data_IF_628300191355
#
_entry.id   IF_628300191355
#
_cell.length_a   1.000
_cell.length_b   1.000
_cell.length_c   1.000
_cell.angle_alpha   90.00
_cell.angle_beta   90.00
_cell.angle_gamma   90.00
#
_symmetry.space_group_name_H-M   'P 1'
#
loop_
_entity.id
_entity.type
_entity.pdbx_description
1 polymer ?
#
# COMPACT_ATOMS: atom_id res chain seq x y z
N UNK A 1 -23.15 -15.24 52.92
CA UNK A 1 -22.05 -14.17 52.69
C UNK A 1 -20.68 -15.19 52.89
N UNK A 2 -20.48 -15.75 51.35
CA UNK A 2 -18.97 -16.42 51.63
C UNK A 2 -17.92 -15.75 51.12
N UNK A 3 -16.94 -15.62 51.59
CA UNK A 3 -16.01 -15.11 51.00
C UNK A 3 -14.86 -15.40 50.24
N UNK A 4 -14.68 -15.40 49.16
CA UNK A 4 -13.73 -15.82 48.00
C UNK A 4 -12.19 -15.83 48.47
N UNK A 5 -11.65 -16.46 49.22
CA UNK A 5 -9.91 -16.19 49.05
C UNK A 5 -9.25 -15.93 47.81
N UNK A 6 -8.55 -14.71 47.38
CA UNK A 6 -8.06 -14.47 46.31
C UNK A 6 -6.27 -14.75 46.95
N UNK A 7 -6.08 -16.05 46.40
CA UNK A 7 -4.46 -16.39 46.85
C UNK A 7 -3.23 -15.15 45.86
N UNK A 8 -2.54 -14.40 46.75
CA UNK A 8 -1.68 -13.99 46.51
C UNK A 8 -0.65 -14.69 45.34
N UNK A 9 -0.46 -14.47 44.02
CA UNK A 9 0.70 -14.97 43.06
C UNK A 9 1.68 -13.66 43.50
N UNK A 10 2.53 -14.33 44.45
CA UNK A 10 3.93 -13.45 44.35
C UNK A 10 4.84 -13.38 43.05
N UNK A 11 4.49 -11.98 42.59
CA UNK A 11 5.69 -11.76 41.86
C UNK A 11 6.91 -12.00 42.28
N UNK A 12 7.55 -13.02 41.82
CA UNK A 12 8.64 -12.73 41.89
C UNK A 12 9.86 -11.94 40.36
N UNK A 13 10.40 -11.19 41.40
CA UNK A 13 11.43 -10.32 40.56
C UNK A 13 11.84 -10.74 39.60
N UNK A 14 11.84 -10.45 38.25
CA UNK A 14 12.54 -10.41 37.33
C UNK A 14 14.32 -9.82 37.26
N UNK A 15 15.14 -10.56 37.93
CA UNK A 15 16.57 -10.71 37.70
C UNK A 15 17.08 -10.24 36.40
N UNK A 16 17.51 -8.68 36.22
CA UNK A 16 18.32 -8.08 35.09
C UNK A 16 19.47 -8.89 35.02
N UNK A 17 19.82 -9.64 34.43
CA UNK A 17 21.35 -10.72 34.35
C UNK A 17 21.84 -9.20 33.06
N UNK A 18 22.31 -8.23 33.71
CA UNK A 18 22.90 -7.29 33.13
C UNK A 18 23.76 -7.63 32.18
N UNK A 19 23.72 -8.42 31.10
CA UNK A 19 25.08 -8.63 30.23
C UNK A 19 25.37 -6.99 29.23
N UNK A 20 26.70 -6.94 30.04
CA UNK A 20 26.97 -5.16 29.43
C UNK A 20 26.71 -5.28 27.59
N UNK A 21 26.19 -4.58 27.12
CA UNK A 21 25.96 -4.45 26.02
C UNK A 21 27.28 -3.74 25.01
N UNK A 22 28.31 -4.35 24.35
CA UNK A 22 29.68 -4.49 23.65
C UNK A 22 29.10 -4.20 22.63
N UNK A 23 29.13 -3.24 21.92
CA UNK A 23 28.36 -2.84 20.57
C UNK A 23 29.94 -2.85 20.01
N UNK A 24 30.07 -4.11 18.89
CA UNK A 24 31.04 -4.67 18.20
C UNK A 24 31.79 -4.00 17.13
N UNK A 25 32.53 -2.92 17.66
CA UNK A 25 33.21 -1.91 16.62
C UNK A 25 33.76 -2.72 15.35
N UNK A 26 33.26 -3.26 14.14
CA UNK A 26 33.42 -3.52 13.17
C UNK A 26 33.52 -2.10 12.26
N UNK A 27 34.48 -1.27 12.04
CA UNK A 27 34.78 -0.47 11.06
C UNK A 27 35.02 -1.21 9.91
N UNK A 28 33.80 -1.15 9.21
CA UNK A 28 33.63 -1.88 7.68
C UNK A 28 34.19 0.06 7.01
N UNK A 29 35.26 0.21 6.53
CA UNK A 29 36.10 0.64 5.16
C UNK A 29 35.28 0.21 4.08
N UNK A 30 34.49 0.69 3.88
CA UNK A 30 33.41 0.59 2.32
C UNK A 30 33.42 1.90 1.76
N UNK A 31 34.35 3.09 1.91
CA UNK A 31 34.49 4.13 0.39
C UNK A 31 34.70 3.52 -0.33
N UNK A 32 33.30 3.19 -1.06
CA UNK A 32 33.93 3.61 -2.97
C UNK A 32 32.86 4.30 -3.81
N UNK A 33 33.44 5.08 -4.08
CA UNK A 33 32.86 6.03 -4.92
C UNK A 33 32.11 5.32 -5.98
N UNK A 34 31.13 5.68 -5.85
CA UNK A 34 29.64 4.93 -7.29
C UNK A 34 30.13 6.46 -7.46
N UNK A 35 30.70 6.58 -9.16
CA UNK A 35 30.45 7.46 -9.79
C UNK A 35 29.38 7.68 -10.25
N UNK A 36 28.52 9.10 -10.27
CA UNK A 36 27.29 9.29 -11.21
C UNK A 36 27.89 9.00 -12.52
N UNK A 37 27.27 8.09 -13.47
CA UNK A 37 27.12 8.08 -14.94
C UNK A 37 26.09 8.93 -14.97
N UNK A 38 26.38 10.18 -15.23
CA UNK A 38 25.28 11.02 -15.44
C UNK A 38 24.75 10.39 -17.35
N UNK A 39 23.21 10.01 -17.16
CA UNK A 39 22.87 9.30 -18.31
C UNK A 39 22.45 11.19 -18.61
N UNK A 40 22.75 11.16 -20.06
CA UNK A 40 22.42 12.34 -21.14
C UNK A 40 21.32 11.87 -21.51
N UNK A 41 20.53 12.61 -21.49
CA UNK A 41 18.82 12.41 -22.96
C UNK A 41 19.28 13.00 -23.85
N UNK A 42 19.13 12.28 -25.13
CA UNK A 42 19.00 12.96 -26.46
C UNK A 42 17.73 13.81 -26.64
N UNK A 43 18.26 14.91 -27.03
CA UNK A 43 17.44 15.97 -27.76
C UNK A 43 16.70 15.20 -29.22
N UNK A 44 15.69 14.62 -29.50
CA UNK A 44 15.29 14.41 -30.66
C UNK A 44 14.16 15.76 -30.63
N UNK A 45 14.92 16.67 -31.37
CA UNK A 45 14.04 17.10 -32.31
C UNK A 45 12.61 16.19 -33.43
N UNK A 46 11.34 16.42 -33.35
CA UNK A 46 10.62 16.51 -34.07
C UNK A 46 9.35 17.35 -34.00
N UNK A 47 9.31 18.29 -35.06
CA UNK A 47 7.93 19.39 -34.98
C UNK A 47 6.92 18.01 -35.82
N UNK A 48 5.68 18.61 -35.59
CA UNK A 48 4.27 18.53 -36.37
C UNK A 48 3.77 19.40 -35.59
N UNK A 49 2.74 20.19 -36.31
CA UNK A 49 1.35 20.86 -36.73
C UNK A 49 0.74 19.94 -36.20
N UNK A 50 -0.35 20.18 -35.77
CA UNK A 50 -1.82 20.42 -35.59
C UNK A 50 -2.57 21.22 -35.09
N UNK A 51 -2.98 22.35 -35.74
CA UNK A 51 -4.30 23.31 -35.03
C UNK A 51 -5.82 22.44 -34.89
N UNK A 52 -6.58 23.05 -33.83
CA UNK A 52 -7.68 22.92 -33.60
C UNK A 52 -8.08 23.71 -32.73
N UNK A 53 -8.90 24.72 -32.25
CA UNK A 53 -9.70 25.75 -31.80
C UNK A 53 -10.95 25.21 -30.72
N UNK A 54 -10.84 26.19 -29.48
CA UNK A 54 -12.12 26.07 -29.53
C UNK A 54 -12.26 24.83 -27.57
N UNK A 55 -12.77 25.37 -26.66
CA UNK A 55 -13.70 26.29 -26.26
C UNK A 55 -13.24 26.65 -24.60
N UNK A 56 -13.72 28.25 -24.41
CA UNK A 56 -13.53 28.82 -22.86
C UNK A 56 -14.09 28.01 -22.12
N UNK A 57 -13.43 28.00 -21.19
CA UNK A 57 -14.21 27.65 -19.45
C UNK A 57 -13.61 28.92 -19.06
N UNK A 58 -14.15 30.09 -18.57
CA UNK A 58 -13.54 31.26 -17.85
C UNK A 58 -13.55 30.59 -16.33
N UNK A 59 -12.52 29.85 -15.16
CA UNK A 59 -12.46 29.56 -14.40
C UNK A 59 -11.13 30.73 -13.23
N UNK A 60 -11.55 31.60 -12.64
CA UNK A 60 -11.54 33.20 -12.05
C UNK A 60 -9.76 32.01 -11.47
N UNK A 61 -9.03 32.69 -11.42
CA UNK A 61 -7.49 32.80 -11.09
C UNK A 61 -7.93 33.18 -9.81
N UNK A 62 -7.52 32.31 -8.77
CA UNK A 62 -7.58 33.08 -7.19
C UNK A 62 -5.79 33.24 -6.88
N UNK A 63 -5.57 34.05 -7.18
CA UNK A 63 -4.42 34.78 -6.38
C UNK A 63 -4.22 34.39 -5.35
N UNK A 64 -3.36 32.91 -4.95
CA UNK A 64 -2.80 33.08 -3.20
C UNK A 64 -1.87 34.04 -3.15
N UNK A 65 -2.27 35.26 -2.85
CA UNK A 65 -1.19 36.29 -1.98
C UNK A 65 -1.06 35.72 -0.19
N UNK A 66 0.46 34.92 -0.49
CA UNK A 66 1.06 34.38 0.32
C UNK A 66 2.00 35.07 1.24
N UNK A 67 1.53 35.98 2.05
CA UNK A 67 2.23 36.99 2.71
C UNK A 67 2.95 35.73 4.24
N UNK A 68 3.12 34.80 4.44
CA UNK A 68 3.53 34.18 4.66
C UNK A 68 4.72 34.74 6.02
N UNK A 69 4.20 35.30 6.89
CA UNK A 69 5.09 35.48 8.32
C UNK A 69 6.09 34.17 8.72
N UNK A 70 7.32 33.93 8.23
CA UNK A 70 8.12 32.71 8.18
C UNK A 70 8.24 32.74 9.77
N UNK A 71 7.32 32.00 10.37
CA UNK A 71 7.65 31.40 11.26
C UNK A 71 9.11 30.41 11.42
N UNK A 72 9.69 30.35 12.71
CA UNK A 72 10.98 29.45 12.73
C UNK A 72 10.85 28.00 12.59
N UNK A 73 9.66 28.00 13.05
CA UNK A 73 8.98 26.51 12.50
C UNK A 73 8.71 26.04 11.20
N UNK A 74 8.93 24.96 10.54
CA UNK A 74 8.66 24.36 9.67
C UNK A 74 7.35 24.04 9.57
N UNK A 75 6.72 23.92 8.49
CA UNK A 75 5.26 23.57 7.96
C UNK A 75 5.20 22.39 7.65
N UNK A 76 4.81 21.55 8.49
CA UNK A 76 4.07 20.38 7.68
C UNK A 76 3.61 19.88 6.81
N UNK A 77 4.55 19.62 5.20
CA UNK A 77 3.18 19.21 4.09
C UNK A 77 3.46 17.80 4.59
N UNK A 78 2.57 16.78 4.41
CA UNK A 78 2.05 15.79 4.46
C UNK A 78 2.08 15.57 3.35
N UNK A 79 1.23 16.08 2.21
CA UNK A 79 0.99 16.21 1.28
C UNK A 79 2.24 15.40 -0.04
N UNK A 80 2.75 16.28 0.63
CA UNK A 80 4.10 15.93 -0.19
C UNK A 80 5.30 15.12 0.01
N UNK A 81 5.23 14.38 1.48
CA UNK A 81 5.77 12.98 1.87
C UNK A 81 5.80 11.84 1.07
N UNK A 82 7.09 11.68 0.08
CA UNK A 82 7.29 10.23 -0.82
C UNK A 82 6.28 9.26 -0.76
N UNK A 83 6.12 8.82 1.32
CA UNK A 83 5.05 7.55 1.42
C UNK A 83 3.58 8.10 1.16
N UNK A 84 3.28 9.36 1.67
CA UNK A 84 1.88 9.76 1.31
C UNK A 84 1.50 9.68 -0.20
N UNK A 85 2.05 10.07 -1.43
CA UNK A 85 2.04 10.16 -2.28
C UNK A 85 1.94 8.60 -3.09
N UNK A 86 3.07 7.88 -2.65
CA UNK A 86 2.81 6.41 -2.79
C UNK A 86 1.44 5.80 -2.50
N UNK A 87 1.14 6.28 -1.13
CA UNK A 87 -0.07 5.33 -0.61
C UNK A 87 -1.36 5.88 -1.02
N UNK A 88 -1.37 7.18 -1.46
CA UNK A 88 -2.42 7.61 -2.56
C UNK A 88 -2.70 6.86 -3.73
N UNK A 89 -1.42 7.24 -4.44
CA UNK A 89 -1.41 6.29 -5.71
C UNK A 89 -1.95 4.42 -5.71
N UNK A 90 -1.64 3.69 -4.43
CA UNK A 90 -1.63 2.85 -4.69
C UNK A 90 -2.93 2.45 -4.37
N UNK A 91 -4.03 3.39 -3.78
CA UNK A 91 -5.11 3.57 -3.64
C UNK A 91 -6.36 3.68 -4.66
N UNK A 92 -5.70 4.22 -5.72
CA UNK A 92 -5.87 4.44 -6.82
C UNK A 92 -5.68 3.37 -7.80
N UNK A 93 -4.55 2.42 -7.46
CA UNK A 93 -4.44 1.53 -8.57
C UNK A 93 -3.16 2.21 -9.55
N UNK A 94 -3.30 3.39 -9.19
CA UNK A 94 -1.91 3.92 -10.35
C UNK A 94 -0.49 3.64 -10.03
N UNK A 95 0.34 3.93 -10.93
CA UNK A 95 1.74 3.90 -10.97
C UNK A 95 2.50 4.36 -9.79
N UNK A 96 3.52 4.00 -8.85
CA UNK A 96 4.10 4.76 -8.03
C UNK A 96 5.24 3.82 -7.91
N UNK A 97 6.71 4.94 -7.22
CA UNK A 97 7.56 4.30 -6.71
C UNK A 97 7.55 3.59 -5.12
N UNK A 98 8.64 2.65 -5.15
CA UNK A 98 8.92 1.84 -4.33
C UNK A 98 9.57 2.87 -3.10
N UNK A 99 9.97 2.49 -2.32
CA UNK A 99 11.13 3.11 -0.74
C UNK A 99 12.22 2.51 -1.48
N UNK A 100 12.13 1.67 -2.21
CA UNK A 100 13.72 1.14 -3.05
C UNK A 100 13.82 2.06 -4.08
N UNK A 101 13.18 2.83 -4.74
CA UNK A 101 13.14 3.38 -5.92
C UNK A 101 12.57 3.16 -7.07
N UNK A 102 11.93 1.80 -6.69
CA UNK A 102 11.65 0.84 -8.12
C UNK A 102 10.04 1.43 -9.00
N UNK A 103 9.88 1.55 -9.59
CA UNK A 103 8.30 1.74 -10.63
C UNK A 103 7.75 0.76 -10.22
N UNK A 104 6.50 0.73 -9.86
CA UNK A 104 5.22 -0.56 -9.70
C UNK A 104 4.13 0.09 -10.83
N UNK A 105 4.30 -0.22 -11.37
CA UNK A 105 2.99 -0.02 -12.80
C UNK A 105 1.61 0.11 -11.97
N UNK A 106 0.56 1.02 -12.55
CA UNK A 106 -0.98 0.90 -12.68
C UNK A 106 -1.45 -0.42 -12.38
N UNK A 107 -2.40 -0.62 -12.07
CA UNK A 107 -3.48 -1.71 -11.79
C UNK A 107 -4.49 -1.69 -12.92
N UNK A 108 -4.42 -2.32 -14.27
CA UNK A 108 -4.70 -2.59 -15.26
C UNK A 108 -5.92 -3.68 -15.24
N UNK A 109 -6.62 -3.51 -15.93
CA UNK A 109 -7.90 -4.95 -15.75
C UNK A 109 -7.59 -5.84 -16.71
N UNK A 110 -7.44 -6.77 -16.64
CA UNK A 110 -6.91 -8.02 -17.19
C UNK A 110 -7.84 -8.87 -17.95
N UNK A 111 -7.94 -8.68 -18.89
CA UNK A 111 -8.71 -9.08 -19.92
C UNK A 111 -9.26 -10.87 -20.13
N UNK A 112 -7.52 -11.60 -19.26
CA UNK A 112 -8.07 -12.87 -19.73
C UNK A 112 -8.76 -13.68 -18.82
N UNK A 113 -9.40 -14.92 -19.04
CA UNK A 113 -10.13 -15.94 -18.32
C UNK A 113 -9.55 -16.47 -17.04
N UNK A 114 -10.15 -16.73 -15.99
CA UNK A 114 -9.69 -17.19 -15.46
C UNK A 114 -9.60 -18.31 -14.78
N UNK A 115 -8.38 -19.84 -14.98
CA UNK A 115 -8.42 -20.85 -14.89
C UNK A 115 -8.56 -21.59 -13.07
N UNK A 116 -9.39 -20.66 -12.14
CA UNK A 116 -10.22 -21.00 -11.16
C UNK A 116 -11.06 -21.96 -10.79
N UNK A 117 -10.84 -22.48 -10.03
CA UNK A 117 -12.05 -23.84 -9.52
C UNK A 117 -13.69 -23.62 -9.89
N UNK A 118 -13.68 -21.88 -9.49
CA UNK A 118 -15.06 -21.34 -8.75
C UNK A 118 -15.39 -21.18 -10.78
N UNK A 119 -15.14 -21.30 -11.76
CA UNK A 119 -15.21 -20.84 -12.98
C UNK A 119 -15.73 -19.49 -12.90
N UNK A 120 -14.68 -18.23 -12.76
CA UNK A 120 -15.22 -17.15 -12.10
C UNK A 120 -15.54 -16.50 -13.52
N UNK A 121 -14.98 -16.19 -14.86
CA UNK A 121 -15.72 -16.19 -16.27
C UNK A 121 -16.64 -16.41 -16.68
N UNK A 122 -17.44 -17.16 -16.46
CA UNK A 122 -18.83 -17.80 -16.85
C UNK A 122 -19.76 -17.62 -15.82
N UNK A 123 -19.50 -17.21 -14.83
CA UNK A 123 -20.31 -16.19 -13.94
C UNK A 123 -20.45 -14.62 -14.40
N UNK A 124 -19.26 -14.15 -14.38
CA UNK A 124 -19.41 -12.55 -14.33
C UNK A 124 -18.98 -12.26 -16.03
N UNK A 125 -19.32 -11.66 -16.51
CA UNK A 125 -18.88 -10.63 -18.05
C UNK A 125 -17.55 -10.07 -17.70
N UNK A 126 -17.37 -9.93 -19.05
CA UNK A 126 -16.28 -9.02 -19.01
C UNK A 126 -16.19 -7.56 -18.34
N UNK A 127 -17.22 -7.04 -18.74
CA UNK A 127 -17.64 -5.62 -18.41
C UNK A 127 -17.95 -5.48 -16.99
N UNK A 128 -18.89 -6.42 -16.25
CA UNK A 128 -19.35 -6.65 -15.10
C UNK A 128 -17.55 -6.77 -14.19
N UNK A 129 -16.68 -7.67 -14.27
CA UNK A 129 -15.40 -7.44 -13.64
C UNK A 129 -14.47 -6.34 -13.96
N UNK A 130 -14.54 -5.87 -15.15
CA UNK A 130 -14.06 -4.69 -15.64
C UNK A 130 -14.50 -3.22 -14.47
N UNK A 131 -16.10 -3.27 -14.33
CA UNK A 131 -16.75 -2.20 -13.47
C UNK A 131 -16.36 -2.61 -12.14
N UNK A 132 -16.53 -3.45 -11.36
CA UNK A 132 -16.13 -3.75 -9.91
C UNK A 132 -14.44 -3.42 -10.20
N UNK A 133 -13.76 -3.67 -10.99
CA UNK A 133 -12.25 -3.42 -10.35
C UNK A 133 -11.99 -1.40 -10.59
N UNK A 134 -12.59 -0.89 -11.78
CA UNK A 134 -13.08 0.77 -11.43
C UNK A 134 -13.81 1.33 -10.18
N UNK A 135 -14.76 0.58 -9.95
CA UNK A 135 -15.60 1.09 -8.72
C UNK A 135 -14.65 0.96 -7.51
N UNK A 136 -13.94 -0.25 -7.36
CA UNK A 136 -12.56 -0.69 -6.44
C UNK A 136 -11.87 0.85 -6.16
N UNK A 137 -11.03 0.87 -7.40
CA UNK A 137 -10.45 2.05 -7.50
C UNK A 137 -10.59 3.37 -7.53
N UNK A 138 -11.69 3.61 -7.72
CA UNK A 138 -12.57 4.87 -7.74
C UNK A 138 -12.79 5.72 -6.39
N UNK A 139 -12.43 4.59 -4.95
CA UNK A 139 -13.05 4.82 -3.70
C UNK A 139 -11.46 5.54 -3.15
N UNK A 140 -10.60 5.59 -4.01
CA UNK A 140 -9.07 6.12 -3.53
C UNK A 140 -8.12 6.05 -2.01
N UNK A 141 -9.18 5.21 -0.86
CA UNK A 141 -9.22 5.29 0.09
C UNK A 141 -8.96 3.79 0.65
N UNK A 142 -7.95 3.08 1.35
CA UNK A 142 -8.01 1.60 1.68
C UNK A 142 -9.12 1.37 2.57
N UNK A 143 -9.81 2.48 3.68
CA UNK A 143 -10.41 1.82 4.86
C UNK A 143 -11.88 1.64 3.84
N UNK A 144 -12.34 2.69 2.58
CA UNK A 144 -12.89 2.25 1.90
C UNK A 144 -13.27 1.29 1.17
N UNK A 145 -11.88 0.59 0.77
CA UNK A 145 -11.98 -0.23 -0.01
C UNK A 145 -12.04 -1.45 0.34
N UNK A 146 -11.26 -1.82 2.19
CA UNK A 146 -11.68 -2.76 3.09
C UNK A 146 -12.81 -2.59 3.56
N UNK A 147 -13.81 -1.99 3.73
CA UNK A 147 -15.25 -1.80 3.86
C UNK A 147 -15.86 -2.47 2.53
N UNK A 148 -15.49 -2.19 1.35
CA UNK A 148 -16.52 -2.54 -0.05
C UNK A 148 -16.25 -3.92 -0.55
N UNK A 149 -14.76 -4.55 0.10
CA UNK A 149 -14.71 -6.00 0.31
C UNK A 149 -15.63 -6.89 1.51
N UNK A 150 -15.35 -5.85 2.55
CA UNK A 150 -16.21 -7.11 3.68
C UNK A 150 -17.83 -6.70 3.21
N UNK A 151 -17.91 -5.65 3.18
CA UNK A 151 -19.66 -6.03 2.71
C UNK A 151 -20.08 -6.66 1.83
N UNK A 152 -18.73 -7.34 0.87
CA UNK A 152 -19.43 -8.52 -0.52
C UNK A 152 -18.68 -9.99 0.34
N UNK A 153 -18.45 -9.65 1.23
CA UNK A 153 -18.01 -10.98 1.86
C UNK A 153 -19.01 -11.58 3.27
N UNK A 154 -19.03 -13.04 2.84
CA UNK A 154 -20.20 -14.04 3.29
C UNK A 154 -19.29 -14.80 4.58
N UNK A 155 -19.64 -14.43 5.98
CA UNK A 155 -18.82 -15.79 6.75
C UNK A 155 -19.74 -16.33 6.80
N UNK A 156 -19.23 -18.13 6.75
CA UNK A 156 -19.40 -19.17 6.71
C UNK A 156 -18.81 -19.70 7.68
N UNK A 157 -20.13 -21.05 8.80
CA UNK A 157 -19.20 -21.80 9.53
C UNK A 157 -18.66 -22.88 9.06
N UNK A 158 -17.59 -23.30 9.77
CA UNK A 158 -16.74 -24.56 9.56
C UNK A 158 -17.45 -25.43 9.54
N UNK A 159 -18.19 -26.36 8.00
CA UNK A 159 -18.42 -27.55 8.62
C UNK A 159 -17.54 -29.06 9.05
N UNK A 160 -16.57 -29.23 8.85
CA UNK A 160 -15.86 -30.37 9.15
C UNK A 160 -14.08 -29.59 9.05
N UNK A 161 -13.57 -29.70 10.16
CA UNK A 161 -12.22 -30.16 10.65
C UNK A 161 -11.64 -31.64 10.49
N UNK A 162 -11.02 -32.16 9.39
CA UNK A 162 -9.99 -32.95 9.51
C UNK A 162 -8.96 -33.19 10.71
N UNK A 163 -9.15 -33.15 11.98
CA UNK A 163 -8.46 -33.71 13.35
C UNK A 163 -7.36 -34.96 12.70
N UNK A 164 -6.22 -34.26 12.42
CA UNK A 164 -5.09 -35.54 12.46
C UNK A 164 -4.64 -36.75 13.02
N UNK A 165 -5.69 -37.43 13.76
CA UNK A 165 -5.31 -38.14 14.60
C UNK A 165 -6.41 -39.50 14.15
N UNK A 166 -6.46 -39.94 13.17
CA UNK A 166 -6.45 -41.55 13.14
C UNK A 166 -5.89 -41.96 11.64
N UNK A 167 -4.64 -41.81 11.47
CA UNK A 167 -4.13 -43.04 10.21
C UNK A 167 -3.91 -44.47 10.59
N UNK A 168 -5.41 -45.03 11.15
CA UNK A 168 -5.12 -46.54 10.87
C UNK A 168 -5.14 -46.79 9.62
N UNK A 169 -4.25 -46.54 8.67
CA UNK A 169 -4.59 -47.26 7.17
C UNK A 169 -5.05 -48.29 7.29
N UNK A 170 -6.38 -49.30 7.16
CA UNK A 170 -6.61 -50.49 7.42
C UNK A 170 -5.36 -51.71 6.61
N UNK A 171 -5.32 -52.52 7.57
CA UNK A 171 -4.41 -53.92 6.66
C UNK A 171 -4.61 -54.28 5.22
#
# INVERSE_FOLDING_TARGET
>A
MSENEISEISGTDFEDSGSEYTPSDKENQRNRHRSRKKLVIPESSDESSVEEANDGISSKEVAEDDSVCKSRKRKRNVWNWKKEKAKRARAFGQAYLNVKGSSVPAKIFNSEDCVCIHKCHTKLSMEERRKIIDDFYALGNYNLQSAFIFGLVKVTNKLRTYTAQICNRRI
#
